data_IF_963581392328
#
_entry.id   IF_963581392328
#
_cell.length_a   1.000
_cell.length_b   1.000
_cell.length_c   1.000
_cell.angle_alpha   90.00
_cell.angle_beta   90.00
_cell.angle_gamma   90.00
#
_symmetry.space_group_name_H-M   'P 1'
#
loop_
_entity.id
_entity.type
_entity.pdbx_description
1 polymer ?
#
# COMPACT_ATOMS: atom_id res chain seq x y z
N UNK A 1 -5.47 -9.32 -12.83
CA UNK A 1 -6.04 -8.50 -11.30
C UNK A 1 -6.88 -8.77 -10.44
N UNK A 2 -6.49 -9.11 -9.09
CA UNK A 2 -8.01 -9.88 -8.29
C UNK A 2 -9.08 -7.86 -8.45
N UNK A 3 -10.11 -8.15 -8.76
CA UNK A 3 -10.55 -7.54 -8.40
C UNK A 3 -11.34 -6.76 -7.37
N UNK A 4 -10.76 -5.55 -6.81
CA UNK A 4 -11.14 -5.21 -5.40
C UNK A 4 -12.54 -4.35 -5.44
N UNK A 5 -13.75 -4.78 -4.80
CA UNK A 5 -15.11 -3.46 -4.49
C UNK A 5 -14.63 -2.70 -4.38
N UNK A 6 -13.93 -2.17 -3.13
CA UNK A 6 -13.21 -1.06 -2.37
C UNK A 6 -12.36 -0.78 -2.58
N UNK A 7 -11.55 -0.51 -3.86
CA UNK A 7 -10.18 -0.48 -3.84
C UNK A 7 -9.69 1.03 -3.06
N UNK A 8 -10.91 1.76 -3.74
CA UNK A 8 -10.21 3.04 -3.07
C UNK A 8 -9.88 3.35 -2.11
N UNK A 9 -10.84 2.71 -0.70
CA UNK A 9 -11.07 2.70 0.41
C UNK A 9 -10.03 1.88 0.98
N UNK A 10 -9.85 0.88 0.59
CA UNK A 10 -8.70 -0.03 0.87
C UNK A 10 -6.94 0.35 0.72
N UNK A 11 -7.07 1.10 -0.14
CA UNK A 11 -5.75 1.87 -0.84
C UNK A 11 -5.66 3.12 0.24
N UNK A 12 -6.54 4.24 0.48
CA UNK A 12 -6.55 4.87 1.58
C UNK A 12 -6.43 4.47 3.11
N UNK A 13 -6.87 3.49 3.52
CA UNK A 13 -6.11 2.55 4.46
C UNK A 13 -5.11 2.07 4.59
N UNK A 14 -4.65 1.47 3.28
CA UNK A 14 -3.08 1.28 3.12
C UNK A 14 -2.43 2.08 3.23
N UNK A 15 -2.32 3.19 3.20
CA UNK A 15 -1.32 4.44 3.28
C UNK A 15 -1.17 4.55 4.62
N UNK A 16 -2.13 4.91 5.65
CA UNK A 16 -2.51 5.13 6.81
C UNK A 16 -1.37 4.67 7.13
N UNK A 17 -1.80 2.75 6.93
CA UNK A 17 -0.99 2.14 7.81
C UNK A 17 0.08 2.12 7.43
N UNK A 18 1.11 2.08 5.86
CA UNK A 18 2.25 2.14 5.15
C UNK A 18 2.76 3.29 5.85
N UNK A 19 2.39 4.22 6.21
CA UNK A 19 3.03 5.75 7.07
C UNK A 19 3.50 5.19 7.88
N UNK A 20 2.20 4.94 9.04
CA UNK A 20 2.92 4.63 10.19
C UNK A 20 3.85 3.19 10.83
N UNK A 21 3.72 2.36 9.76
CA UNK A 21 4.98 1.64 9.71
C UNK A 21 6.45 1.88 9.58
N UNK A 22 6.19 3.23 8.38
CA UNK A 22 7.55 3.64 8.10
C UNK A 22 8.24 4.73 8.88
N UNK A 23 7.26 5.09 9.58
CA UNK A 23 7.51 6.10 10.80
C UNK A 23 8.02 5.27 12.08
N UNK A 24 7.32 4.06 12.57
CA UNK A 24 7.68 3.43 13.81
C UNK A 24 9.18 2.59 12.80
N UNK A 25 9.58 2.42 11.92
CA UNK A 25 10.55 1.71 11.47
C UNK A 25 12.01 3.07 11.90
N UNK A 26 11.40 4.07 11.89
CA UNK A 26 12.84 5.31 11.63
C UNK A 26 13.06 5.43 10.67
N UNK A 27 12.43 4.85 9.96
CA UNK A 27 13.25 4.84 8.23
C UNK A 27 13.14 5.99 7.34
N UNK A 28 11.24 6.71 7.81
CA UNK A 28 11.07 8.05 7.04
C UNK A 28 10.23 8.75 8.06
N UNK A 29 10.01 10.05 7.88
CA UNK A 29 8.91 10.55 8.37
C UNK A 29 7.94 11.17 7.54
N UNK A 30 6.90 11.41 7.47
CA UNK A 30 6.10 11.61 6.13
C UNK A 30 5.50 13.18 6.87
N UNK A 31 5.50 13.95 5.32
CA UNK A 31 5.05 15.34 6.05
C UNK A 31 3.57 15.68 5.25
N UNK A 32 2.80 16.68 5.67
CA UNK A 32 1.52 16.50 5.07
C UNK A 32 1.62 17.32 3.57
N UNK A 33 2.62 17.90 3.85
CA UNK A 33 3.04 18.20 2.15
C UNK A 33 3.51 17.50 1.00
N UNK A 34 3.67 15.98 1.51
CA UNK A 34 4.44 15.12 0.66
C UNK A 34 3.28 14.51 -0.21
N UNK A 35 3.46 14.83 -1.96
CA UNK A 35 2.85 14.35 -2.82
C UNK A 35 2.13 12.92 -2.15
N UNK A 36 0.50 12.82 -2.62
CA UNK A 36 0.13 11.09 -2.48
C UNK A 36 0.64 10.09 -3.11
N UNK A 37 1.45 10.30 -4.59
CA UNK A 37 2.08 9.57 -5.13
C UNK A 37 3.33 9.05 -4.97
N UNK A 38 4.06 9.64 -3.97
CA UNK A 38 5.58 9.87 -3.54
C UNK A 38 5.34 9.12 -2.30
N UNK A 39 4.39 9.36 -1.49
CA UNK A 39 3.65 8.18 -0.06
C UNK A 39 3.44 7.06 -0.51
N UNK A 40 2.80 6.71 -1.58
CA UNK A 40 2.47 5.33 -2.59
C UNK A 40 3.67 4.86 -2.50
N UNK A 41 4.83 5.42 -3.58
CA UNK A 41 6.03 4.63 -3.98
C UNK A 41 6.65 4.61 -2.74
N UNK A 42 6.84 5.15 -1.81
CA UNK A 42 7.94 5.15 -0.77
C UNK A 42 6.91 3.60 -0.21
N UNK A 43 5.90 3.85 0.52
CA UNK A 43 5.19 2.70 0.86
C UNK A 43 5.49 1.21 0.31
N UNK A 44 5.27 1.21 -0.97
CA UNK A 44 5.21 -0.36 -1.25
C UNK A 44 7.06 -0.17 -1.91
N UNK A 45 8.00 0.35 -2.29
CA UNK A 45 9.36 0.03 -1.97
C UNK A 45 9.61 -0.26 -0.40
N UNK A 46 9.10 0.16 0.47
CA UNK A 46 9.57 -0.32 1.57
C UNK A 46 9.24 -1.74 2.07
N UNK A 47 7.91 -1.97 1.38
CA UNK A 47 7.03 -3.27 2.07
C UNK A 47 8.50 -4.55 0.85
N UNK A 48 8.39 -4.05 0.20
CA UNK A 48 9.01 -4.86 -0.91
C UNK A 48 10.31 -5.55 -0.06
N UNK A 49 10.85 -4.42 0.30
CA UNK A 49 12.60 -4.52 0.98
C UNK A 49 12.75 -5.20 1.75
N UNK A 50 11.31 -5.30 2.92
CA UNK A 50 11.09 -5.72 3.81
C UNK A 50 10.06 -7.37 4.22
N UNK A 51 9.82 -7.70 2.05
CA UNK A 51 9.46 -8.64 2.04
C UNK A 51 7.67 -9.16 1.99
N UNK A 52 7.14 -7.94 2.45
CA UNK A 52 6.19 -8.27 3.49
C UNK A 52 4.94 -8.09 1.67
N UNK A 53 5.30 -7.77 0.15
CA UNK A 53 4.54 -7.29 -0.60
C UNK A 53 5.27 -8.12 -1.70
N UNK A 54 5.33 -8.79 -3.06
CA UNK A 54 5.78 -9.23 -4.37
C UNK A 54 6.64 -8.10 -4.97
N UNK A 55 7.57 -7.80 -5.51
CA UNK A 55 7.73 -6.72 -6.25
C UNK A 55 7.17 -7.13 -7.81
N UNK A 56 6.66 -6.05 -8.34
CA UNK A 56 5.89 -6.02 -9.54
C UNK A 56 7.17 -6.54 -10.89
N UNK A 57 6.85 -6.88 -11.86
CA UNK A 57 7.87 -7.10 -13.35
C UNK A 57 8.14 -5.35 -13.27
N UNK A 58 9.81 -5.30 -14.13
CA UNK A 58 9.77 -4.09 -14.67
C UNK A 58 9.36 -3.61 -15.22
N UNK A 59 8.33 -4.36 -16.30
CA UNK A 59 7.37 -3.61 -17.22
C UNK A 59 6.16 -3.13 -16.88
N UNK A 60 5.65 -3.60 -15.31
CA UNK A 60 4.84 -3.58 -14.62
C UNK A 60 4.87 -2.44 -13.37
N UNK A 61 5.83 -1.58 -13.13
CA UNK A 61 5.97 -0.91 -12.63
C UNK A 61 5.42 0.71 -12.94
N UNK A 62 4.23 0.93 -12.46
CA UNK A 62 3.73 1.91 -12.00
C UNK A 62 2.86 2.09 -11.00
N UNK A 63 2.37 3.89 -10.90
CA UNK A 63 1.43 4.52 -9.47
C UNK A 63 0.24 3.53 -9.65
N UNK A 64 -0.15 2.95 -10.05
CA UNK A 64 -1.53 2.75 -10.89
C UNK A 64 -1.35 0.82 -10.26
N UNK A 65 -0.14 0.13 -10.52
CA UNK A 65 0.23 -0.82 -10.19
C UNK A 65 0.77 -0.80 -8.80
N UNK A 66 1.38 0.05 -8.65
CA UNK A 66 1.82 0.48 -6.66
C UNK A 66 0.03 0.84 -6.13
N UNK A 67 -0.11 1.27 -6.17
CA UNK A 67 -1.89 1.41 -5.20
C UNK A 67 -2.88 0.19 -5.58
N UNK A 68 -2.96 -0.52 -6.26
CA UNK A 68 -3.23 -2.14 -6.46
C UNK A 68 -2.71 -3.36 -5.57
N UNK A 69 -0.98 -3.32 -5.41
CA UNK A 69 -0.45 -3.29 -4.43
C UNK A 69 -0.90 -3.48 -3.36
N UNK A 70 -1.00 -2.34 -2.75
CA UNK A 70 -0.92 -1.65 -1.12
C UNK A 70 -2.14 -1.90 -1.24
N UNK A 71 -3.86 -2.32 -1.58
CA UNK A 71 -4.72 -2.40 -1.41
C UNK A 71 -4.95 -3.90 -1.37
N UNK A 72 -4.14 -4.82 -1.82
CA UNK A 72 -4.02 -6.11 -2.05
C UNK A 72 -3.65 -6.24 -0.54
N UNK A 73 -2.19 -5.47 -0.60
CA UNK A 73 -1.46 -5.90 1.01
C UNK A 73 -2.31 -5.50 2.08
N UNK A 74 -3.02 -4.74 1.85
CA UNK A 74 -4.06 -4.05 3.58
C UNK A 74 -5.06 -5.38 3.73
N UNK A 75 -5.84 -5.62 2.56
CA UNK A 75 -7.03 -6.68 2.30
C UNK A 75 -6.78 -7.55 2.94
N UNK A 76 -5.42 -8.27 3.06
CA UNK A 76 -4.74 -9.81 3.75
C UNK A 76 -4.79 -9.36 5.39
N UNK A 77 -4.96 -8.27 5.74
CA UNK A 77 -4.54 -7.67 7.03
C UNK A 77 -5.78 -7.52 7.41
N UNK A 78 -6.88 -7.75 6.93
CA UNK A 78 -8.30 -7.56 7.73
C UNK A 78 -9.00 -8.71 7.69
N UNK A 79 -9.98 -8.97 8.61
CA UNK A 79 -10.64 -10.28 8.51
C UNK A 79 -11.69 -10.64 7.30
N UNK A 80 -11.47 -12.53 7.07
CA UNK A 80 -12.23 -12.49 5.87
C UNK A 80 -13.81 -11.70 5.97
N UNK A 81 -14.08 -11.47 6.87
CA UNK A 81 -16.01 -10.99 7.05
C UNK A 81 -16.01 -9.49 6.89
N UNK A 82 -14.69 -8.80 6.74
CA UNK A 82 -14.74 -7.01 6.97
C UNK A 82 -15.59 -6.60 5.83
N UNK A 83 -16.15 -5.80 5.63
CA UNK A 83 -17.06 -5.09 5.03
C UNK A 83 -16.64 -4.45 3.74
N UNK A 84 -15.19 -3.87 3.63
CA UNK A 84 -14.16 -4.20 2.68
C UNK A 84 -13.46 -4.80 1.54
N UNK A 85 -14.53 -6.27 2.02
CA UNK A 85 -13.69 -7.42 1.74
C UNK A 85 -14.84 -8.10 0.59
N UNK A 86 -16.27 -7.73 0.91
CA UNK A 86 -17.21 -8.10 0.42
C UNK A 86 -17.73 -7.12 -1.01
#
# INVERSE_FOLDING_TARGET
>A
MKKLKHEAELLKKAIELGMMYGEKKRVVKFEAADSANDKIEFIYKLLVRDKLIQPLAKDQISISNYKHKLAIWFSKQLPDDHPLLK
#
